data_IF_798547795249
#
_entry.id   IF_798547795249
#
_cell.length_a   1.000
_cell.length_b   1.000
_cell.length_c   1.000
_cell.angle_alpha   90.00
_cell.angle_beta   90.00
_cell.angle_gamma   90.00
#
_symmetry.space_group_name_H-M   'P 1'
#
loop_
_entity.id
_entity.type
_entity.pdbx_description
1 polymer ?
#
# COMPACT_ATOMS: atom_id res chain seq x y z
N UNK A 1 -10.85 -25.79 16.74
CA UNK A 1 -10.57 -24.74 15.56
C UNK A 1 -8.71 -24.75 15.87
N UNK A 2 -8.12 -25.52 14.79
CA UNK A 2 -6.62 -25.13 14.74
C UNK A 2 -6.38 -23.52 14.78
N UNK A 3 -5.38 -23.41 15.42
CA UNK A 3 -4.83 -21.96 15.07
C UNK A 3 -3.87 -22.36 14.14
N UNK A 4 -3.68 -21.57 12.79
CA UNK A 4 -2.25 -22.08 11.95
C UNK A 4 -1.89 -20.46 11.96
N UNK A 5 -0.23 -20.37 11.95
CA UNK A 5 0.73 -19.31 11.36
C UNK A 5 1.33 -19.98 10.48
N UNK A 6 1.20 -18.95 9.61
CA UNK A 6 1.49 -19.14 8.31
C UNK A 6 2.97 -17.97 7.69
N UNK A 7 4.21 -18.10 7.74
CA UNK A 7 4.60 -17.41 7.13
C UNK A 7 4.84 -17.16 5.82
N UNK A 8 4.44 -16.19 4.87
CA UNK A 8 4.28 -16.17 3.55
C UNK A 8 5.16 -15.08 2.48
N UNK A 9 5.72 -15.27 1.24
CA UNK A 9 6.05 -14.47 0.34
C UNK A 9 4.94 -14.46 -0.58
N UNK A 10 4.06 -15.37 -0.86
CA UNK A 10 3.04 -15.02 -1.89
C UNK A 10 2.01 -13.68 -1.62
N UNK A 11 1.75 -13.24 -2.01
CA UNK A 11 0.74 -12.48 -2.49
C UNK A 11 -0.62 -12.71 -2.51
N UNK A 12 -0.27 -13.78 -3.82
CA UNK A 12 -1.83 -14.71 -4.18
C UNK A 12 -2.43 -15.17 -2.59
N UNK A 13 -1.50 -15.91 -1.82
CA UNK A 13 -2.02 -16.04 -0.54
C UNK A 13 -2.91 -14.88 0.47
N UNK A 14 -2.04 -14.08 0.34
CA UNK A 14 -2.28 -12.62 1.32
C UNK A 14 -3.73 -11.69 0.97
N UNK A 15 -3.89 -12.35 -0.31
CA UNK A 15 -5.27 -11.44 -1.41
C UNK A 15 -6.28 -12.45 -0.99
N UNK A 16 -6.42 -13.91 -0.35
CA UNK A 16 -7.52 -14.79 -0.25
C UNK A 16 -7.46 -14.89 1.25
N UNK A 17 -6.67 -14.00 2.00
CA UNK A 17 -7.46 -14.41 4.04
C UNK A 17 -7.74 -12.53 4.08
N UNK A 18 -8.80 -12.61 5.28
CA UNK A 18 -8.92 -11.76 5.83
C UNK A 18 -7.91 -10.81 6.31
N UNK A 19 -7.91 -9.31 5.60
CA UNK A 19 -6.80 -8.59 6.09
C UNK A 19 -6.51 -8.33 7.34
N UNK A 20 -7.59 -8.91 8.28
CA UNK A 20 -7.49 -8.52 9.84
C UNK A 20 -6.27 -9.45 10.33
N UNK A 21 -6.27 -10.64 9.74
CA UNK A 21 -5.99 -11.63 9.91
C UNK A 21 -4.15 -11.69 9.27
N UNK A 22 -4.20 -10.68 8.36
CA UNK A 22 -2.58 -10.33 7.99
C UNK A 22 -1.32 -9.82 9.40
N UNK A 23 -0.51 -10.37 9.47
CA UNK A 23 0.97 -9.57 10.85
C UNK A 23 1.56 -9.35 9.64
N UNK A 24 2.07 -8.02 9.36
CA UNK A 24 3.50 -7.64 8.72
C UNK A 24 4.58 -7.18 9.71
N UNK A 25 5.47 -7.87 9.75
CA UNK A 25 6.66 -7.88 10.46
C UNK A 25 7.59 -6.89 9.39
N UNK A 26 7.93 -6.08 10.33
CA UNK A 26 9.08 -4.70 9.78
C UNK A 26 10.28 -3.98 10.64
N UNK A 27 10.83 -3.79 9.95
CA UNK A 27 12.02 -3.14 10.99
C UNK A 27 12.02 -1.60 10.94
N UNK A 28 12.08 -1.06 12.27
CA UNK A 28 11.87 0.29 13.16
C UNK A 28 13.24 0.73 13.45
N UNK A 29 14.06 0.94 13.15
CA UNK A 29 15.64 1.85 13.43
C UNK A 29 16.13 0.20 13.91
N UNK A 30 16.72 0.18 14.87
CA UNK A 30 16.88 -1.46 15.53
C UNK A 30 15.96 -2.43 16.19
N UNK A 31 14.32 -2.00 16.16
CA UNK A 31 13.44 -2.82 16.26
C UNK A 31 12.98 -3.63 15.53
N UNK A 32 12.32 -5.03 15.35
CA UNK A 32 11.13 -5.24 14.40
C UNK A 32 9.92 -4.91 15.41
N UNK A 33 9.17 -4.18 14.17
CA UNK A 33 7.72 -4.41 14.94
C UNK A 33 6.68 -5.21 14.18
N UNK A 34 5.47 -5.64 14.85
CA UNK A 34 4.37 -5.96 14.04
C UNK A 34 3.14 -4.54 13.63
N UNK A 35 2.86 -4.94 12.14
CA UNK A 35 1.83 -4.41 11.89
C UNK A 35 0.36 -5.14 11.94
N UNK A 36 -0.24 -4.61 11.94
CA UNK A 36 -1.58 -5.09 12.14
C UNK A 36 -2.82 -4.29 11.48
N UNK A 37 -4.03 -4.74 10.70
CA UNK A 37 -5.13 -3.70 10.62
C UNK A 37 -5.99 -4.18 11.80
N UNK A 38 -6.35 -3.61 12.89
CA UNK A 38 -7.08 -4.05 13.86
C UNK A 38 -8.63 -3.60 13.44
N UNK A 39 -9.78 -4.77 14.02
CA UNK A 39 -11.28 -4.87 13.09
C UNK A 39 -12.01 -3.11 13.89
N UNK A 40 -12.63 -2.64 12.84
CA UNK A 40 -12.78 -1.16 13.17
C UNK A 40 -11.97 -0.28 12.75
N UNK A 41 -10.82 -0.14 12.11
CA UNK A 41 -9.85 0.72 11.51
C UNK A 41 -10.61 1.55 10.65
N UNK A 42 -11.38 0.41 9.53
CA UNK A 42 -12.19 0.43 8.21
C UNK A 42 -13.49 0.05 8.75
N UNK A 43 -14.22 1.23 8.14
CA UNK A 43 -15.37 0.69 7.96
C UNK A 43 -16.04 -0.27 7.16
N UNK A 44 -17.25 -1.05 6.57
CA UNK A 44 -17.67 -1.74 6.18
C UNK A 44 -17.18 -1.76 4.70
N UNK A 45 -17.23 -0.09 4.02
CA UNK A 45 -17.59 0.06 2.53
C UNK A 45 -15.62 0.16 2.89
N UNK A 46 -15.43 0.71 3.27
CA UNK A 46 -13.75 1.08 3.40
C UNK A 46 -13.31 -0.41 3.03
N UNK A 47 -13.43 -1.44 3.82
CA UNK A 47 -13.04 -2.64 3.77
C UNK A 47 -13.48 -3.36 2.45
N UNK A 48 -14.51 -3.58 1.98
CA UNK A 48 -14.92 -4.17 1.19
C UNK A 48 -14.30 -3.69 -0.23
N UNK A 49 -14.00 -1.99 -0.73
CA UNK A 49 -12.97 -1.83 -1.30
C UNK A 49 -11.41 -1.78 -1.35
N UNK A 50 -11.26 -1.79 -0.10
CA UNK A 50 -9.42 -2.09 -0.14
C UNK A 50 -9.69 -3.44 0.04
N UNK A 51 -10.08 -4.82 0.30
CA UNK A 51 -10.07 -6.23 0.03
C UNK A 51 -10.16 -6.22 -1.41
N UNK A 52 -11.11 -5.87 -2.72
CA UNK A 52 -10.97 -5.98 -3.54
C UNK A 52 -9.83 -5.08 -4.39
N UNK A 53 -9.14 -4.54 -3.83
CA UNK A 53 -8.16 -4.10 -4.29
C UNK A 53 -6.89 -4.42 -4.13
N UNK A 54 -6.53 -5.22 -3.10
CA UNK A 54 -6.12 -6.42 -2.26
C UNK A 54 -6.18 -7.75 -3.10
N UNK A 55 -7.25 -7.91 -3.64
CA UNK A 55 -7.40 -8.59 -4.61
C UNK A 55 -7.26 -8.28 -5.88
N UNK A 56 -7.31 -7.30 -6.36
CA UNK A 56 -6.85 -6.84 -7.22
C UNK A 56 -5.43 -6.80 -7.99
N UNK A 57 -4.78 -6.43 -6.96
CA UNK A 57 -3.40 -6.31 -6.60
C UNK A 57 -2.54 -7.71 -5.95
N UNK A 58 -3.19 -8.90 -5.98
CA UNK A 58 -2.59 -9.32 -5.77
C UNK A 58 -1.78 -9.41 -4.31
N UNK A 59 -2.15 -9.08 -3.32
CA UNK A 59 -1.46 -8.31 -2.45
C UNK A 59 0.23 -8.18 -1.96
N UNK A 60 0.68 -7.41 -3.27
CA UNK A 60 1.76 -6.92 -3.31
C UNK A 60 1.69 -5.42 -2.37
N UNK A 61 0.73 -4.96 -2.37
CA UNK A 61 1.10 -3.63 -1.60
C UNK A 61 1.70 -4.06 -0.05
N UNK A 62 1.59 -5.12 0.68
CA UNK A 62 1.70 -5.54 2.21
C UNK A 62 3.30 -5.85 1.86
N UNK A 63 3.91 -6.41 0.77
CA UNK A 63 5.25 -6.27 0.67
C UNK A 63 6.30 -5.31 0.92
N UNK A 64 5.10 -3.83 0.21
CA UNK A 64 6.01 -2.57 0.18
C UNK A 64 6.33 -1.88 1.83
N UNK A 65 7.54 -1.35 1.20
CA UNK A 65 7.95 -0.67 2.50
C UNK A 65 7.76 0.96 2.88
N UNK A 66 7.21 1.19 1.24
CA UNK A 66 6.81 3.05 1.19
C UNK A 66 5.43 2.02 0.08
N UNK A 67 4.22 3.34 0.22
CA UNK A 67 3.22 3.23 -0.89
C UNK A 67 3.58 5.10 -0.51
N UNK A 68 3.47 5.15 -2.32
CA UNK A 68 2.99 6.58 -3.53
C UNK A 68 1.40 6.46 -3.84
N UNK A 69 1.08 7.01 -3.01
CA UNK A 69 -0.54 7.53 -3.09
C UNK A 69 -0.78 8.37 -3.94
N UNK A 70 -1.48 7.77 -5.32
CA UNK A 70 -1.64 8.92 -6.12
C UNK A 70 -3.49 8.70 -6.89
N UNK A 71 -3.86 10.11 -7.03
CA UNK A 71 -4.92 10.50 -7.56
C UNK A 71 -5.32 9.38 -8.47
N UNK A 72 -5.12 8.81 -9.76
CA UNK A 72 -5.38 7.95 -11.05
C UNK A 72 -4.59 7.24 -11.39
N UNK A 73 -4.92 6.60 -12.27
CA UNK A 73 -3.84 5.51 -12.52
C UNK A 73 -3.36 6.23 -14.17
N UNK A 74 -3.48 7.43 -14.55
CA UNK A 74 -2.87 8.01 -15.38
C UNK A 74 -1.05 8.87 -14.64
N UNK A 75 -1.56 9.15 -13.35
CA UNK A 75 -0.41 9.21 -12.33
C UNK A 75 0.71 8.20 -12.14
N UNK A 76 0.08 6.74 -12.06
CA UNK A 76 0.64 5.52 -12.09
C UNK A 76 1.31 5.31 -13.27
N UNK A 77 0.43 5.40 -14.48
CA UNK A 77 1.54 5.52 -15.88
C UNK A 77 2.65 6.46 -16.18
N UNK A 78 2.70 7.60 -15.65
CA UNK A 78 3.50 8.64 -16.10
C UNK A 78 4.36 8.92 -14.76
N UNK A 79 4.18 8.10 -13.48
CA UNK A 79 5.32 8.02 -12.58
C UNK A 79 6.25 6.68 -12.64
N UNK A 80 5.95 6.07 -13.27
CA UNK A 80 6.44 4.58 -13.51
C UNK A 80 6.88 4.41 -14.65
N UNK A 81 6.69 5.35 -15.69
CA UNK A 81 7.47 5.65 -16.93
C UNK A 81 8.63 6.66 -16.37
N UNK A 82 8.52 7.65 -15.82
CA UNK A 82 9.34 8.46 -15.00
C UNK A 82 10.41 7.69 -14.79
N UNK A 83 10.29 6.77 -13.68
CA UNK A 83 10.65 5.73 -12.63
C UNK A 83 11.89 5.48 -13.73
N UNK A 84 11.59 4.52 -15.00
CA UNK A 84 12.05 4.00 -15.87
C UNK A 84 13.17 4.97 -16.97
N UNK A 85 12.93 5.67 -17.15
CA UNK A 85 13.67 6.81 -18.00
C UNK A 85 14.40 7.30 -17.10
N UNK A 86 14.40 7.24 -15.51
CA UNK A 86 15.27 7.64 -14.74
C UNK A 86 16.34 6.57 -14.11
N UNK A 87 16.52 4.75 -14.61
CA UNK A 87 17.00 4.43 -14.24
C UNK A 87 16.75 3.82 -12.59
N UNK A 88 15.78 3.66 -12.72
CA UNK A 88 14.72 3.65 -10.98
C UNK A 88 14.20 2.50 -10.94
N UNK A 89 14.31 1.38 -10.12
CA UNK A 89 13.46 0.39 -10.09
C UNK A 89 13.03 0.72 -8.77
N UNK A 90 11.48 0.65 -8.83
CA UNK A 90 10.71 1.09 -7.33
C UNK A 90 10.04 -0.61 -6.47
N UNK A 91 10.32 -1.17 -7.50
CA UNK A 91 9.95 -2.79 -7.30
C UNK A 91 11.57 -3.06 -6.09
N UNK A 92 12.59 -3.12 -7.03
CA UNK A 92 13.68 -3.05 -5.98
C UNK A 92 13.63 -2.53 -4.83
N UNK A 93 13.69 -1.42 -5.04
CA UNK A 93 13.13 -0.31 -3.61
C UNK A 93 12.06 -0.33 -2.83
N UNK A 94 10.97 -1.48 -3.06
CA UNK A 94 10.18 -1.66 -2.41
C UNK A 94 8.91 -0.30 -2.39
N UNK A 95 9.12 0.02 -3.14
CA UNK A 95 7.93 1.51 -3.39
C UNK A 95 6.98 0.96 -4.42
N UNK A 96 5.57 1.14 -3.71
CA UNK A 96 4.36 0.65 -4.91
C UNK A 96 3.71 1.64 -4.87
N UNK A 97 3.24 2.18 -6.10
CA UNK A 97 2.37 3.28 -6.80
C UNK A 97 1.25 2.76 -6.55
N UNK A 98 0.09 3.35 -5.76
CA UNK A 98 -1.24 2.31 -5.30
C UNK A 98 -2.28 3.95 -5.18
N UNK A 99 -2.91 3.71 -6.67
CA UNK A 99 -4.09 4.91 -6.76
C UNK A 99 -5.22 4.68 -5.84
N UNK A 100 -5.66 5.93 -5.29
CA UNK A 100 -7.02 5.56 -4.64
C UNK A 100 -7.90 6.16 -4.81
N UNK A 101 -8.20 6.97 -6.12
CA UNK A 101 -9.83 6.98 -6.13
C UNK A 101 -10.52 6.21 -6.24
N UNK A 102 -10.48 5.21 -6.46
CA UNK A 102 -11.42 4.04 -6.32
C UNK A 102 -12.07 3.30 -5.10
N UNK A 103 -10.87 3.47 -4.47
CA UNK A 103 -10.37 2.86 -2.97
C UNK A 103 -10.91 4.41 -1.64
N UNK A 104 -10.48 5.25 -2.01
CA UNK A 104 -10.33 6.72 -1.14
C UNK A 104 -8.83 6.26 -0.34
N UNK A 105 -8.42 8.10 -0.35
CA UNK A 105 -7.36 8.46 -0.01
C UNK A 105 -6.94 7.88 2.07
N UNK A 106 -8.24 7.78 2.55
CA UNK A 106 -8.07 8.19 4.21
C UNK A 106 -8.25 6.45 4.26
N UNK A 107 -8.78 5.38 3.46
CA UNK A 107 -8.63 3.94 4.01
C UNK A 107 -6.86 3.71 3.52
N UNK A 108 -6.07 3.69 2.53
CA UNK A 108 -4.62 3.54 2.64
C UNK A 108 -4.26 4.30 4.03
N UNK A 109 -4.63 5.28 3.85
CA UNK A 109 -3.66 6.04 5.20
C UNK A 109 -3.61 5.08 6.25
N UNK A 110 -5.00 5.20 6.95
CA UNK A 110 -5.47 4.29 7.59
C UNK A 110 -4.53 2.97 7.90
N UNK A 111 -4.67 2.00 6.94
CA UNK A 111 -4.24 1.13 6.59
C UNK A 111 -2.84 1.21 6.48
N UNK A 112 -2.16 1.67 6.00
CA UNK A 112 -0.69 2.02 5.56
C UNK A 112 -0.16 2.41 7.28
N UNK A 113 -0.86 3.31 8.16
CA UNK A 113 0.05 3.71 9.74
C UNK A 113 -0.32 2.41 10.28
N UNK A 114 -1.31 1.52 10.15
CA UNK A 114 -1.42 0.25 10.81
C UNK A 114 -1.27 -0.74 10.35
N UNK A 115 -0.20 -1.12 9.56
CA UNK A 115 0.67 -1.67 8.92
C UNK A 115 1.83 -1.37 8.70
N UNK A 116 2.52 -0.48 9.42
CA UNK A 116 3.53 0.37 9.41
C UNK A 116 4.09 0.33 8.64
N UNK A 117 3.40 0.82 7.24
CA UNK A 117 4.10 0.94 5.89
C UNK A 117 4.46 2.41 5.66
N UNK A 118 5.44 3.12 5.43
CA UNK A 118 4.87 4.82 4.87
C UNK A 118 4.77 4.81 3.72
N UNK A 119 4.16 6.21 3.83
CA UNK A 119 3.22 6.83 2.56
C UNK A 119 3.48 8.29 2.36
N UNK A 120 3.55 8.57 1.04
CA UNK A 120 3.59 9.61 0.42
C UNK A 120 2.73 9.73 -0.48
N UNK A 121 1.78 11.03 -0.66
CA UNK A 121 0.83 11.63 -1.44
C UNK A 121 1.75 12.37 -2.63
N UNK A 122 1.23 12.03 -3.99
CA UNK A 122 1.66 12.56 -4.74
C UNK A 122 0.58 12.97 -5.75
N UNK A 123 -0.01 14.29 -6.12
CA UNK A 123 -0.96 14.41 -7.15
C UNK A 123 -0.71 15.48 -7.95
N UNK A 124 -0.94 15.95 -9.13
CA UNK A 124 -0.65 16.59 -10.17
C UNK A 124 -0.41 17.88 -9.91
N UNK A 125 -1.83 18.10 -8.87
CA UNK A 125 -1.91 19.71 -8.07
C UNK A 125 -0.62 20.21 -7.59
N UNK A 126 0.02 19.23 -7.15
CA UNK A 126 1.84 20.05 -6.43
C UNK A 126 2.43 20.73 -7.07
N UNK A 127 2.80 19.85 -8.85
CA UNK A 127 3.60 20.25 -9.77
C UNK A 127 3.12 21.41 -10.45
N UNK A 128 1.82 22.13 -10.17
CA UNK A 128 1.15 23.28 -10.49
C UNK A 128 1.68 24.79 -9.21
N UNK A 129 2.15 24.06 -8.10
CA UNK A 129 2.25 24.92 -7.11
C UNK A 129 3.99 25.36 -7.38
N UNK A 130 4.63 23.90 -7.55
CA UNK A 130 6.11 23.78 -7.80
C UNK A 130 7.10 24.55 -8.81
N UNK A 131 5.91 25.02 -10.26
CA UNK A 131 6.14 26.00 -11.23
C UNK A 131 5.70 27.52 -11.13
N UNK A 132 5.22 28.12 -9.92
CA UNK A 132 4.60 29.36 -9.20
C UNK A 132 5.64 30.13 -8.15
N UNK A 133 6.90 29.28 -8.00
CA UNK A 133 7.74 29.73 -7.03
C UNK A 133 9.10 30.26 -7.72
#
# INVERSE_FOLDING_TARGET
MDKKLVATHSGDLLSEVDVYSIRRLYKKGSAVQVGALQSGTLDERQLQKFDHFVRGTRGELFFARVWILVEGETDVILLSGSARVLGLDLEQSAIRLVEYAQVGLSTFISAADSLGIAWHIFSMVMLRELKLR
#
